data_IF_341256401702
#
_entry.id   IF_341256401702
#
_cell.length_a   1.000
_cell.length_b   1.000
_cell.length_c   1.000
_cell.angle_alpha   90.00
_cell.angle_beta   90.00
_cell.angle_gamma   90.00
#
_symmetry.space_group_name_H-M   'P 1'
#
loop_
_entity.id
_entity.type
_entity.pdbx_description
1 polymer ?
#
# COMPACT_ATOMS: atom_id res chain seq x y z
N UNK A 1 -2.72 -2.52 14.17
CA UNK A 1 -1.90 -1.79 14.91
C UNK A 1 -0.89 -2.71 16.15
N UNK A 2 0.49 -2.75 16.15
CA UNK A 2 0.85 -3.24 17.10
C UNK A 2 0.95 -2.22 17.99
N UNK A 3 0.89 -2.48 19.39
CA UNK A 3 0.74 -1.44 20.47
C UNK A 3 2.17 -1.59 20.99
N UNK A 4 3.22 -2.44 20.96
CA UNK A 4 4.72 -2.33 21.03
C UNK A 4 5.68 -1.68 20.10
N UNK A 5 5.29 -1.67 19.18
CA UNK A 5 6.15 -1.60 18.11
C UNK A 5 5.55 -0.53 16.76
N UNK A 6 3.93 0.15 16.90
CA UNK A 6 3.57 0.97 16.17
C UNK A 6 3.36 0.74 14.83
N UNK A 7 4.26 -0.55 14.37
CA UNK A 7 3.41 -0.94 13.32
C UNK A 7 1.95 -1.62 12.87
N UNK A 8 1.65 -1.08 11.20
CA UNK A 8 0.46 -1.81 10.85
C UNK A 8 0.42 -2.25 10.17
N UNK A 9 0.17 -3.81 10.33
CA UNK A 9 0.25 -5.32 9.69
C UNK A 9 -0.97 -5.01 8.89
N UNK A 10 -2.10 -5.22 9.12
CA UNK A 10 -3.18 -5.00 8.59
C UNK A 10 -4.08 -3.67 8.88
N UNK A 11 -5.47 -4.43 7.82
CA UNK A 11 -6.04 -2.91 8.11
C UNK A 11 -7.78 -3.83 7.61
N UNK A 12 -8.44 -4.23 8.24
CA UNK A 12 -9.94 -4.91 7.64
C UNK A 12 -11.12 -3.69 7.71
N UNK A 13 -12.32 -4.21 6.37
CA UNK A 13 -13.18 -3.40 6.64
C UNK A 13 -14.33 -4.83 6.64
N UNK A 14 -15.39 -3.78 7.73
CA UNK A 14 -16.28 -5.20 8.06
C UNK A 14 -17.24 -6.12 7.03
N UNK A 15 -17.15 -5.51 6.16
CA UNK A 15 -17.63 -5.66 4.94
C UNK A 15 -17.17 -6.59 3.52
N UNK A 16 -15.96 -6.88 4.07
CA UNK A 16 -15.04 -7.43 3.07
C UNK A 16 -14.13 -8.37 3.72
N UNK A 17 -14.10 -10.19 3.07
CA UNK A 17 -14.07 -10.62 3.78
C UNK A 17 -12.50 -10.56 3.59
N UNK A 18 -11.73 -9.80 2.78
CA UNK A 18 -10.13 -9.47 2.46
C UNK A 18 -10.09 -8.51 3.65
N UNK A 19 -8.79 -8.65 3.90
CA UNK A 19 -7.89 -8.19 4.64
C UNK A 19 -6.53 -6.89 3.48
N UNK A 20 -6.40 -5.84 3.78
CA UNK A 20 -4.52 -5.62 3.51
C UNK A 20 -3.86 -5.12 4.59
N UNK A 21 -3.06 -6.11 3.90
CA UNK A 21 -1.57 -6.58 4.28
C UNK A 21 -0.76 -5.55 3.75
N UNK A 22 0.45 -4.98 4.80
CA UNK A 22 1.62 -4.36 4.72
C UNK A 22 2.79 -5.31 3.79
N UNK A 23 3.32 -5.29 2.72
CA UNK A 23 4.19 -5.82 2.14
C UNK A 23 5.44 -5.94 2.49
N UNK A 24 5.43 -4.72 3.27
CA UNK A 24 6.95 -4.30 4.20
C UNK A 24 7.39 -5.22 5.40
N UNK A 25 5.74 -5.52 6.20
CA UNK A 25 5.91 -6.50 7.36
C UNK A 25 6.09 -8.28 6.73
N UNK A 26 6.48 -8.49 5.68
CA UNK A 26 6.64 -10.14 5.38
C UNK A 26 7.92 -10.45 5.37
N UNK A 27 8.67 -11.52 5.77
CA UNK A 27 10.00 -11.91 6.22
C UNK A 27 10.52 -12.25 4.55
N UNK A 28 9.55 -12.70 3.77
CA UNK A 28 10.12 -13.52 2.20
C UNK A 28 9.12 -12.53 1.12
N UNK A 29 10.07 -12.77 -0.02
CA UNK A 29 9.34 -11.93 -0.83
C UNK A 29 7.74 -12.72 -1.32
N UNK A 30 6.86 -11.95 -1.82
CA UNK A 30 5.64 -12.42 -2.06
C UNK A 30 6.05 -13.01 -3.61
N UNK A 31 6.24 -12.34 -4.21
CA UNK A 31 6.76 -12.35 -5.77
C UNK A 31 5.57 -11.23 -6.69
N UNK A 32 5.43 -10.92 -5.88
CA UNK A 32 4.15 -10.18 -6.45
C UNK A 32 4.71 -8.37 -6.36
N UNK A 33 4.37 -7.71 -7.99
CA UNK A 33 5.00 -6.55 -7.24
C UNK A 33 3.65 -5.45 -7.70
N UNK A 34 4.03 -4.36 -7.42
CA UNK A 34 3.48 -3.05 -6.90
C UNK A 34 2.31 -2.96 -8.54
N UNK A 35 1.11 -2.50 -8.49
CA UNK A 35 0.02 -2.69 -9.69
C UNK A 35 0.10 -1.29 -9.62
N UNK A 36 -0.17 -0.38 -9.11
CA UNK A 36 -0.65 0.98 -8.63
C UNK A 36 -0.23 1.85 -7.72
N UNK A 37 0.00 2.82 -8.10
CA UNK A 37 0.36 4.09 -7.24
C UNK A 37 -0.31 4.93 -6.93
N UNK A 38 -1.35 5.05 -6.03
CA UNK A 38 -2.76 5.55 -5.24
C UNK A 38 -2.36 6.69 -3.93
N UNK A 39 -2.82 7.88 -4.02
CA UNK A 39 -2.71 8.91 -2.72
C UNK A 39 -1.41 9.61 -3.24
N UNK A 40 -0.72 9.91 -4.28
CA UNK A 40 0.03 10.83 -4.76
C UNK A 40 0.40 12.58 -4.29
N UNK A 41 -0.61 12.28 -3.94
CA UNK A 41 -0.96 13.60 -3.72
C UNK A 41 -0.63 14.29 -2.21
N UNK A 42 -0.06 13.57 -1.72
CA UNK A 42 0.62 12.89 -0.22
C UNK A 42 2.34 12.49 -0.16
N UNK A 43 3.02 12.60 -1.41
CA UNK A 43 4.36 12.06 -2.27
C UNK A 43 4.82 13.35 -1.66
N UNK A 44 6.23 12.65 -1.06
CA UNK A 44 7.40 13.44 -0.51
C UNK A 44 8.29 13.85 -1.29
N UNK A 45 9.56 14.57 -1.77
CA UNK A 45 9.97 14.63 -2.62
C UNK A 45 11.21 13.59 -2.53
N UNK A 46 11.42 13.05 -1.68
CA UNK A 46 12.50 12.06 -1.38
C UNK A 46 11.97 10.51 -1.54
N UNK A 47 11.07 10.50 -2.14
CA UNK A 47 10.30 9.27 -2.27
C UNK A 47 10.11 9.05 -3.78
N UNK A 48 11.14 7.99 -4.19
CA UNK A 48 11.89 8.09 -5.73
C UNK A 48 10.72 6.54 -5.73
N UNK A 49 9.91 6.31 -6.73
CA UNK A 49 9.49 5.01 -7.44
C UNK A 49 10.31 4.76 -8.84
N UNK A 50 10.35 3.23 -8.64
CA UNK A 50 11.29 2.60 -9.63
C UNK A 50 11.16 2.12 -10.47
N UNK A 51 9.82 2.40 -10.64
CA UNK A 51 9.01 2.23 -12.32
C UNK A 51 7.87 3.00 -12.83
N UNK A 52 7.62 2.73 -14.23
CA UNK A 52 6.45 3.25 -14.81
C UNK A 52 5.05 2.50 -14.28
N UNK A 53 4.21 2.74 -13.06
CA UNK A 53 3.43 1.86 -13.23
C UNK A 53 1.82 3.07 -12.81
N UNK A 54 0.87 2.86 -13.32
CA UNK A 54 -0.91 3.55 -13.20
C UNK A 54 -0.46 4.50 -11.92
N UNK A 55 -0.28 6.07 -11.60
CA UNK A 55 -0.24 6.67 -10.62
C UNK A 55 -1.14 7.96 -10.88
N UNK A 56 -1.75 7.76 -9.13
CA UNK A 56 -3.16 8.97 -8.97
C UNK A 56 -3.10 9.13 -8.00
N UNK A 57 -3.46 10.63 -7.89
CA UNK A 57 -3.05 11.87 -6.75
C UNK A 57 -3.84 10.79 -5.36
N UNK A 58 -5.02 10.43 -5.85
CA UNK A 58 -6.13 9.74 -4.83
C UNK A 58 -6.20 8.57 -5.23
N UNK A 59 -7.47 8.00 -5.59
CA UNK A 59 -8.42 6.66 -5.66
C UNK A 59 -8.03 6.40 -7.29
N UNK A 60 -8.09 5.73 -7.82
CA UNK A 60 -7.91 5.77 -9.32
C UNK A 60 -9.67 5.87 -9.76
N UNK A 61 -10.26 6.41 -10.61
CA UNK A 61 -11.27 6.42 -11.75
C UNK A 61 -12.07 4.84 -11.14
N UNK A 62 -12.96 5.24 -11.02
CA UNK A 62 -14.03 3.75 -10.80
C UNK A 62 -13.84 3.49 -12.67
N UNK A 63 -13.86 2.23 -12.70
CA UNK A 63 -14.41 1.78 -14.66
C UNK A 63 -15.87 1.93 -14.22
#
# INVERSE_FOLDING_TARGET
FCSVCGCHLVASRGESPNVLLRAATLDEDPGLRPQRHIWRSHDVPWLVDGGMIPSYPEWPPEK
#
